data_IF_047683319834
#
_entry.id   IF_047683319834
#
_cell.length_a   1.000
_cell.length_b   1.000
_cell.length_c   1.000
_cell.angle_alpha   90.00
_cell.angle_beta   90.00
_cell.angle_gamma   90.00
#
_symmetry.space_group_name_H-M   'P 1'
#
loop_
_entity.id
_entity.type
_entity.pdbx_description
1 polymer ?
#
# COMPACT_ATOMS: atom_id res chain seq x y z
N UNK A 1 8.80 -26.29 16.39
CA UNK A 1 7.85 -25.34 15.39
C UNK A 1 8.02 -24.16 16.62
N UNK A 2 8.63 -23.15 15.92
CA UNK A 2 8.39 -21.39 16.65
C UNK A 2 7.37 -21.25 16.18
N UNK A 3 6.08 -20.97 17.23
CA UNK A 3 4.97 -20.04 16.51
C UNK A 3 5.41 -18.56 16.41
N UNK A 4 4.50 -17.72 15.06
CA UNK A 4 5.22 -16.77 14.38
C UNK A 4 4.39 -15.85 14.76
N UNK A 5 4.74 -14.52 15.08
CA UNK A 5 4.09 -13.52 15.68
C UNK A 5 3.01 -12.90 14.37
N UNK A 6 1.76 -12.30 14.41
CA UNK A 6 0.92 -11.87 13.39
C UNK A 6 1.72 -11.14 12.46
N UNK A 7 2.87 -10.59 12.53
CA UNK A 7 3.44 -9.63 11.73
C UNK A 7 4.35 -10.44 10.79
N UNK A 8 4.85 -11.17 11.54
CA UNK A 8 5.59 -12.88 10.57
C UNK A 8 4.41 -13.45 9.62
N UNK A 9 3.61 -13.40 9.68
CA UNK A 9 1.93 -14.36 9.44
C UNK A 9 2.14 -13.36 8.31
N UNK A 10 1.92 -12.43 8.67
CA UNK A 10 1.47 -11.37 7.03
C UNK A 10 2.22 -11.39 6.38
N UNK A 11 3.55 -10.79 6.98
CA UNK A 11 4.80 -10.96 5.99
C UNK A 11 5.05 -12.44 4.80
N UNK A 12 4.31 -13.64 5.65
CA UNK A 12 4.87 -15.10 4.95
C UNK A 12 3.67 -15.49 3.89
N UNK A 13 2.44 -14.64 4.29
CA UNK A 13 1.31 -14.40 3.38
C UNK A 13 0.88 -13.86 2.36
N UNK A 14 1.91 -12.68 2.33
CA UNK A 14 1.83 -11.36 1.26
C UNK A 14 1.37 -10.22 1.85
N UNK A 15 0.22 -10.48 2.61
CA UNK A 15 -0.87 -9.68 3.25
C UNK A 15 -0.12 -8.32 3.24
N UNK A 16 -0.60 -7.49 2.62
CA UNK A 16 0.10 -5.79 2.82
C UNK A 16 0.73 -5.53 1.73
N UNK A 17 1.50 -6.49 1.09
CA UNK A 17 2.88 -5.97 0.26
C UNK A 17 1.86 -4.93 -1.00
N UNK A 18 0.94 -5.43 -1.53
CA UNK A 18 0.01 -4.62 -2.31
C UNK A 18 0.16 -3.10 -1.53
N UNK A 19 -0.59 -2.91 -0.15
CA UNK A 19 -0.50 -1.69 0.15
C UNK A 19 0.60 -1.34 0.49
N UNK A 20 1.76 -1.74 0.38
CA UNK A 20 3.25 -1.25 0.36
C UNK A 20 3.89 -0.97 -0.79
N UNK A 21 3.61 -1.58 -1.59
CA UNK A 21 3.61 -0.99 -3.37
C UNK A 21 2.66 0.57 -3.35
N UNK A 22 1.56 0.20 -3.36
CA UNK A 22 0.71 0.97 -3.48
C UNK A 22 1.21 2.94 -2.79
N UNK A 23 1.83 2.61 -1.48
CA UNK A 23 2.48 3.67 -0.61
C UNK A 23 3.37 4.23 -1.08
N UNK A 24 4.63 3.23 -1.90
CA UNK A 24 5.66 3.23 -2.42
C UNK A 24 5.51 4.35 -3.96
N UNK A 25 4.28 4.11 -4.87
CA UNK A 25 4.05 4.33 -6.09
C UNK A 25 3.39 6.01 -5.81
N UNK A 26 2.43 5.86 -4.72
CA UNK A 26 1.60 7.04 -4.48
C UNK A 26 2.37 7.79 -4.09
N UNK A 27 3.78 7.57 -2.79
CA UNK A 27 4.29 8.82 -2.27
C UNK A 27 5.84 9.61 -3.42
N UNK A 28 6.19 8.39 -4.58
CA UNK A 28 7.00 9.01 -5.42
C UNK A 28 6.10 10.05 -6.56
N UNK A 29 4.69 9.66 -6.68
CA UNK A 29 4.18 10.77 -7.07
C UNK A 29 3.70 11.97 -6.45
N UNK A 30 3.57 11.71 -5.41
CA UNK A 30 3.13 12.96 -4.05
C UNK A 30 4.72 13.81 -4.14
N UNK A 31 5.63 13.47 -4.42
CA UNK A 31 6.57 13.84 -4.26
C UNK A 31 6.96 14.81 -5.64
N UNK A 32 6.27 14.40 -6.74
CA UNK A 32 6.68 15.25 -7.53
C UNK A 32 5.47 16.13 -7.37
N UNK A 33 4.54 16.10 -6.75
CA UNK A 33 3.42 17.01 -6.70
C UNK A 33 4.05 18.38 -5.66
N UNK A 34 4.72 18.17 -4.73
CA UNK A 34 5.25 18.65 -3.57
C UNK A 34 6.47 19.44 -4.43
N UNK A 35 7.46 18.72 -5.20
CA UNK A 35 8.35 19.71 -5.70
C UNK A 35 7.93 20.68 -6.59
N UNK A 36 7.01 20.67 -7.39
CA UNK A 36 6.21 21.46 -8.40
C UNK A 36 5.57 22.38 -7.36
N UNK A 37 4.82 21.72 -6.23
CA UNK A 37 4.10 23.10 -5.60
C UNK A 37 5.06 24.15 -5.09
N UNK A 38 6.25 23.73 -4.51
CA UNK A 38 7.66 24.30 -3.98
C UNK A 38 7.94 25.21 -4.99
N UNK A 39 8.00 25.58 -6.21
CA UNK A 39 8.10 26.57 -7.08
C UNK A 39 7.04 27.47 -7.03
N UNK A 40 5.70 27.03 -7.16
CA UNK A 40 4.67 28.04 -6.67
C UNK A 40 4.84 28.57 -5.38
N UNK A 41 5.56 28.30 -4.22
CA UNK A 41 5.83 28.95 -3.05
C UNK A 41 4.48 28.15 -2.13
N UNK A 42 3.71 27.09 -2.06
CA UNK A 42 2.42 26.05 -1.58
C UNK A 42 3.10 25.10 -1.24
N UNK A 43 3.54 24.51 0.14
CA UNK A 43 3.74 22.93 0.32
C UNK A 43 2.52 22.25 0.69
N UNK A 44 1.76 21.44 -0.41
CA UNK A 44 0.48 20.39 0.15
C UNK A 44 0.74 19.39 1.03
N UNK A 45 2.10 18.99 1.03
CA UNK A 45 1.90 17.59 1.63
C UNK A 45 1.49 15.75 1.07
N UNK A 46 1.47 16.33 -0.63
CA UNK A 46 1.41 16.00 -0.77
C UNK A 46 1.54 14.40 -1.10
N UNK A 47 2.65 14.27 -1.12
CA UNK A 47 3.67 12.87 -0.72
C UNK A 47 2.89 12.14 0.50
N UNK A 48 2.53 12.67 1.79
CA UNK A 48 1.81 11.58 2.21
C UNK A 48 0.21 11.52 2.10
N UNK A 49 -0.35 12.17 1.42
CA UNK A 49 -1.61 12.14 1.28
C UNK A 49 -1.54 11.04 -0.13
N UNK A 50 -1.02 11.07 -0.93
CA UNK A 50 -1.23 10.43 -1.86
C UNK A 50 -0.40 8.76 -1.92
N UNK A 51 0.38 9.06 -0.65
CA UNK A 51 1.37 7.74 -0.45
C UNK A 51 -0.09 7.00 0.70
N UNK A 52 -0.71 7.87 1.16
CA UNK A 52 -2.05 7.12 1.73
C UNK A 52 -2.93 6.22 1.10
N UNK A 53 -3.22 7.51 0.15
CA UNK A 53 -4.34 7.02 -1.12
C UNK A 53 -4.03 5.49 -1.53
N UNK A 54 -2.31 5.72 -1.96
CA UNK A 54 -1.65 4.69 -2.76
C UNK A 54 -1.79 3.60 -1.89
N UNK A 55 -1.45 3.07 -0.68
CA UNK A 55 -1.75 2.47 0.37
C UNK A 55 -3.10 1.44 0.88
N UNK A 56 -4.16 2.14 0.30
CA UNK A 56 -5.51 1.93 0.85
C UNK A 56 -6.11 1.15 -0.53
N UNK A 57 -5.81 1.59 -1.69
CA UNK A 57 -5.78 0.76 -3.07
C UNK A 57 -5.32 -0.31 -3.15
N UNK A 58 -4.07 -0.53 -2.39
CA UNK A 58 -3.37 -1.43 -2.36
C UNK A 58 -3.31 -2.63 -1.59
N UNK A 59 -4.10 -2.30 -0.75
CA UNK A 59 -4.84 -2.87 0.56
C UNK A 59 -5.94 -3.48 0.23
N UNK A 60 -6.65 -2.60 -0.89
CA UNK A 60 -8.19 -3.29 -0.96
C UNK A 60 -7.96 -4.28 -2.36
N UNK A 61 -6.48 -4.28 -2.98
CA UNK A 61 -5.95 -5.56 -3.82
C UNK A 61 -5.59 -6.51 -3.41
N UNK A 62 -5.00 -6.44 -2.22
CA UNK A 62 -4.07 -7.60 -1.09
C UNK A 62 -5.86 -8.35 -0.62
N UNK A 63 -6.76 -7.63 -0.05
CA UNK A 63 -8.24 -7.86 0.31
C UNK A 63 -8.92 -8.72 -1.31
N UNK A 64 -9.20 -8.51 -2.38
CA UNK A 64 -9.69 -9.18 -3.32
C UNK A 64 -8.94 -10.44 -3.45
N UNK A 65 -7.38 -10.13 -3.74
CA UNK A 65 -6.83 -11.45 -4.43
C UNK A 65 -7.17 -12.44 -3.27
N UNK A 66 -6.60 -12.11 -2.26
CA UNK A 66 -7.09 -13.02 -0.90
C UNK A 66 -8.39 -13.63 -0.98
N UNK A 67 -9.44 -12.86 -1.17
CA UNK A 67 -10.34 -13.49 -1.20
C UNK A 67 -11.00 -14.28 -2.23
N UNK A 68 -10.29 -14.08 -3.72
CA UNK A 68 -10.85 -14.86 -4.91
C UNK A 68 -10.07 -16.35 -4.97
N UNK A 69 -8.63 -16.30 -4.04
CA UNK A 69 -8.08 -17.19 -3.67
C UNK A 69 -8.82 -18.14 -2.75
N UNK A 70 -9.90 -17.61 -1.60
CA UNK A 70 -10.51 -18.49 -0.81
C UNK A 70 -11.84 -18.89 -1.85
N UNK A 71 -12.03 -18.32 -2.69
CA UNK A 71 -13.47 -19.39 -3.74
C UNK A 71 -12.65 -20.22 -4.31
N UNK A 72 -10.69 -20.30 -5.08
CA UNK A 72 -10.93 -21.62 -5.91
C UNK A 72 -10.35 -22.49 -4.29
N UNK A 73 -9.68 -22.24 -3.34
CA UNK A 73 -9.66 -23.37 -2.59
C UNK A 73 -10.79 -23.90 -1.90
N UNK A 74 -11.86 -23.57 -2.26
CA UNK A 74 -13.45 -24.52 -1.70
C UNK A 74 -13.85 -25.49 -2.87
N UNK A 75 -13.25 -25.19 -3.98
CA UNK A 75 -13.85 -26.12 -5.36
C UNK A 75 -12.45 -27.58 -5.34
#
# INVERSE_FOLDING_TARGET
MKELSAIEIEQVNGAGFFGDVGTLIGSAVGTGIDTISAIAGVNPDAKTVVGTIGKGIGLAVDALISSGLQIISKL
#
